data_IF_176161844133
#
_entry.id   IF_176161844133
#
_cell.length_a   1.000
_cell.length_b   1.000
_cell.length_c   1.000
_cell.angle_alpha   90.00
_cell.angle_beta   90.00
_cell.angle_gamma   90.00
#
_symmetry.space_group_name_H-M   'P 1'
#
loop_
_entity.id
_entity.type
_entity.pdbx_description
1 polymer ?
#
# COMPACT_ATOMS: atom_id res chain seq x y z
N UNK A 1 -61.95 -47.35 -12.58
CA UNK A 1 -62.62 -46.68 -11.60
C UNK A 1 -62.37 -45.09 -11.57
N UNK A 2 -62.97 -43.73 -12.05
CA UNK A 2 -64.19 -43.48 -11.94
C UNK A 2 -64.69 -43.13 -10.87
N UNK A 3 -65.08 -41.96 -10.03
CA UNK A 3 -65.43 -40.46 -10.66
C UNK A 3 -65.37 -39.70 -9.71
N UNK A 4 -64.92 -38.42 -10.03
CA UNK A 4 -65.66 -36.79 -10.25
C UNK A 4 -66.48 -36.51 -8.14
N UNK A 5 -66.48 -35.40 -7.92
CA UNK A 5 -66.65 -33.78 -8.69
C UNK A 5 -66.40 -33.09 -7.58
N UNK A 6 -66.01 -31.41 -7.44
CA UNK A 6 -66.20 -30.52 -8.77
C UNK A 6 -65.55 -29.09 -7.72
N UNK A 7 -65.32 -28.12 -8.80
CA UNK A 7 -65.52 -27.29 -8.82
C UNK A 7 -65.82 -25.79 -8.15
N UNK A 8 -65.50 -25.07 -8.35
CA UNK A 8 -65.41 -23.77 -9.61
C UNK A 8 -65.27 -22.51 -9.15
N UNK A 9 -63.91 -21.73 -9.84
CA UNK A 9 -64.21 -20.57 -11.16
C UNK A 9 -63.35 -19.96 -11.24
N UNK A 10 -63.37 -20.19 -12.65
CA UNK A 10 -62.17 -19.04 -13.32
C UNK A 10 -63.25 -18.39 -14.22
N UNK A 11 -62.86 -17.06 -14.51
CA UNK A 11 -62.50 -16.47 -15.51
C UNK A 11 -61.92 -14.63 -15.73
N UNK A 12 -61.30 -14.57 -16.59
CA UNK A 12 -61.46 -14.19 -18.26
C UNK A 12 -60.53 -13.94 -18.65
N UNK A 13 -60.12 -14.26 -19.59
CA UNK A 13 -59.28 -14.02 -20.91
C UNK A 13 -60.41 -13.19 -21.77
N UNK A 14 -59.32 -12.19 -22.53
CA UNK A 14 -59.91 -11.79 -23.85
C UNK A 14 -58.62 -11.01 -24.64
N UNK A 15 -58.16 -11.76 -25.53
CA UNK A 15 -57.97 -11.60 -26.71
C UNK A 15 -57.70 -10.47 -27.46
N UNK A 16 -56.74 -10.88 -28.34
CA UNK A 16 -56.37 -10.16 -29.72
C UNK A 16 -55.19 -9.93 -30.00
N UNK A 17 -54.54 -10.92 -30.68
CA UNK A 17 -53.99 -11.02 -31.83
C UNK A 17 -53.55 -10.07 -32.35
N UNK A 18 -52.12 -9.93 -32.79
CA UNK A 18 -51.55 -9.40 -34.26
C UNK A 18 -50.64 -9.62 -34.11
N UNK A 19 -49.86 -11.09 -34.75
CA UNK A 19 -48.63 -11.36 -35.54
C UNK A 19 -48.10 -9.87 -36.58
N UNK A 20 -47.43 -9.67 -36.66
CA UNK A 20 -46.82 -8.45 -36.94
C UNK A 20 -45.14 -7.91 -37.13
N UNK A 21 -44.05 -9.10 -37.82
CA UNK A 21 -43.11 -8.55 -37.94
C UNK A 21 -41.91 -8.00 -37.08
N UNK A 22 -40.51 -8.91 -37.32
CA UNK A 22 -39.29 -9.16 -36.91
C UNK A 22 -38.55 -7.60 -36.92
N UNK A 23 -39.04 -6.55 -35.98
CA UNK A 23 -38.04 -5.43 -35.93
C UNK A 23 -36.98 -5.27 -34.69
N UNK A 24 -35.88 -5.26 -35.22
CA UNK A 24 -34.57 -5.01 -34.59
C UNK A 24 -34.57 -3.98 -32.96
N UNK A 25 -35.33 -5.01 -31.74
CA UNK A 25 -35.35 -4.31 -30.80
C UNK A 25 -33.73 -3.86 -30.39
N UNK A 26 -33.14 -2.87 -30.77
CA UNK A 26 -32.23 -2.14 -30.09
C UNK A 26 -32.41 -1.44 -28.74
N UNK A 27 -31.52 -2.71 -27.90
CA UNK A 27 -31.67 -2.43 -26.45
C UNK A 27 -30.63 -1.17 -26.07
N UNK A 28 -31.56 -0.53 -25.63
CA UNK A 28 -30.98 1.10 -25.61
C UNK A 28 -30.70 0.77 -23.77
N UNK A 29 -29.04 0.60 -24.04
CA UNK A 29 -28.03 0.76 -22.65
C UNK A 29 -28.21 2.00 -22.70
N UNK A 30 -28.58 2.50 -21.25
CA UNK A 30 -28.81 3.99 -20.75
C UNK A 30 -27.29 4.36 -20.97
N UNK A 31 -27.50 5.78 -21.64
CA UNK A 31 -26.15 6.33 -22.01
C UNK A 31 -25.69 7.15 -20.57
N UNK A 32 -26.89 7.38 -19.62
CA UNK A 32 -26.34 7.53 -18.28
C UNK A 32 -24.96 6.36 -17.81
N UNK A 33 -25.21 5.07 -17.24
CA UNK A 33 -23.65 4.43 -17.05
C UNK A 33 -22.95 4.20 -17.59
N UNK A 34 -22.90 4.83 -18.96
CA UNK A 34 -21.56 5.36 -19.69
C UNK A 34 -20.89 6.36 -19.31
N UNK A 35 -22.20 7.41 -18.89
CA UNK A 35 -21.21 8.46 -18.12
C UNK A 35 -20.70 8.93 -17.01
N UNK A 36 -20.70 7.57 -16.06
CA UNK A 36 -20.25 7.35 -15.18
C UNK A 36 -18.97 6.73 -14.84
N UNK A 37 -18.90 6.02 -16.12
CA UNK A 37 -17.57 5.80 -16.39
C UNK A 37 -16.51 6.12 -17.07
N UNK A 38 -16.62 7.40 -17.84
CA UNK A 38 -16.00 8.40 -18.43
C UNK A 38 -15.12 9.14 -17.48
N UNK A 39 -15.65 9.34 -16.25
CA UNK A 39 -15.19 10.15 -15.00
C UNK A 39 -14.11 8.87 -14.01
N UNK A 40 -13.87 8.48 -15.15
CA UNK A 40 -12.79 7.57 -14.43
C UNK A 40 -11.01 8.22 -14.44
N UNK A 41 -10.71 9.53 -13.43
CA UNK A 41 -9.75 9.53 -12.62
C UNK A 41 -8.96 10.21 -13.25
N UNK A 42 -9.08 11.32 -13.70
CA UNK A 42 -7.52 12.06 -13.54
C UNK A 42 -6.91 12.36 -12.01
N UNK A 43 -6.86 11.10 -11.68
CA UNK A 43 -5.77 11.81 -10.34
C UNK A 43 -4.34 11.23 -11.23
N UNK A 44 -3.55 11.89 -11.46
CA UNK A 44 -1.90 11.76 -12.03
C UNK A 44 -1.15 10.93 -11.18
N UNK A 45 -1.56 9.55 -11.33
CA UNK A 45 -0.92 8.27 -10.57
C UNK A 45 0.43 8.25 -11.13
N UNK A 46 1.64 8.06 -10.56
CA UNK A 46 3.00 7.55 -10.85
C UNK A 46 2.90 6.25 -9.89
N UNK A 47 3.56 4.59 -10.56
CA UNK A 47 4.09 3.77 -9.82
C UNK A 47 5.84 4.43 -10.01
N UNK A 48 6.12 3.96 -8.68
CA UNK A 48 7.58 3.76 -8.69
C UNK A 48 7.75 2.25 -7.89
N UNK A 49 8.28 1.44 -8.63
CA UNK A 49 8.79 0.17 -8.24
C UNK A 49 10.23 0.58 -7.75
N UNK A 50 10.65 -0.20 -6.53
CA UNK A 50 12.34 0.11 -5.68
C UNK A 50 12.16 -1.00 -5.78
N UNK A 51 13.78 -1.62 -5.88
CA UNK A 51 14.79 -2.58 -5.79
C UNK A 51 16.09 -2.25 -6.10
N UNK A 52 16.71 -2.74 -5.12
CA UNK A 52 18.55 -3.63 -5.63
C UNK A 52 18.90 -3.99 -6.42
N UNK A 53 18.21 -5.04 -6.96
CA UNK A 53 18.19 -6.12 -7.71
C UNK A 53 17.23 -6.66 -9.32
N UNK A 54 16.50 -5.66 -9.53
CA UNK A 54 15.60 -5.59 -10.44
C UNK A 54 15.68 -6.11 -11.53
N UNK A 55 17.05 -5.08 -12.06
CA UNK A 55 17.56 -5.41 -13.62
C UNK A 55 18.38 -6.53 -13.72
N UNK A 56 18.86 -7.36 -12.67
CA UNK A 56 19.82 -8.46 -12.74
C UNK A 56 19.31 -10.12 -12.74
N UNK A 57 18.18 -9.71 -11.65
CA UNK A 57 17.39 -11.24 -11.28
C UNK A 57 15.84 -11.08 -11.32
N UNK A 58 15.11 -9.92 -11.75
CA UNK A 58 14.08 -10.01 -11.33
C UNK A 58 13.33 -9.97 -12.71
N UNK A 59 12.19 -10.68 -13.48
CA UNK A 59 11.67 -10.37 -14.73
C UNK A 59 10.92 -8.99 -14.43
N UNK A 60 10.90 -8.04 -13.73
CA UNK A 60 10.19 -7.04 -13.96
C UNK A 60 9.48 -6.18 -14.94
N UNK A 61 8.44 -6.13 -15.05
CA UNK A 61 8.19 -5.67 -15.71
C UNK A 61 7.08 -4.19 -15.23
N UNK A 62 7.83 -2.92 -16.09
CA UNK A 62 7.29 -1.52 -15.51
C UNK A 62 6.24 -0.92 -15.93
N UNK A 63 5.31 -1.70 -16.66
CA UNK A 63 4.28 -1.63 -17.40
C UNK A 63 2.91 -2.46 -16.38
N UNK A 64 1.92 -1.23 -16.64
CA UNK A 64 1.01 -1.34 -15.40
C UNK A 64 -0.46 -0.99 -16.74
N UNK A 65 -1.61 -2.01 -16.85
CA UNK A 65 -2.89 -1.60 -17.20
C UNK A 65 -3.86 -1.03 -16.01
N UNK A 66 -3.70 -0.05 -16.51
CA UNK A 66 -4.80 0.98 -15.65
C UNK A 66 -6.39 1.30 -16.43
N UNK A 67 -7.57 0.23 -16.32
CA UNK A 67 -8.51 0.84 -17.17
C UNK A 67 -8.32 1.08 -18.55
N UNK A 68 -7.56 0.13 -19.28
CA UNK A 68 -7.16 0.21 -20.65
C UNK A 68 -5.94 1.33 -20.93
N UNK A 69 -5.27 2.09 -19.94
CA UNK A 69 -4.40 2.63 -20.34
C UNK A 69 -3.32 1.97 -19.98
N UNK A 70 -1.46 1.81 -20.58
CA UNK A 70 -0.93 1.65 -20.13
C UNK A 70 0.04 2.86 -19.58
N UNK A 71 0.46 2.36 -18.43
CA UNK A 71 1.36 3.70 -17.46
C UNK A 71 2.66 2.75 -17.18
N UNK A 72 3.58 3.49 -17.68
CA UNK A 72 4.87 2.82 -17.67
C UNK A 72 5.37 3.58 -15.54
N UNK A 73 6.01 2.10 -15.01
CA UNK A 73 6.21 2.53 -13.99
C UNK A 73 7.42 3.50 -13.71
N UNK A 74 8.21 3.85 -13.11
CA UNK A 74 9.63 4.45 -12.68
C UNK A 74 10.04 3.36 -12.02
N UNK A 75 10.88 2.65 -12.39
CA UNK A 75 12.41 2.06 -12.02
C UNK A 75 13.09 2.46 -11.38
N UNK A 76 13.00 2.43 -9.61
CA UNK A 76 14.42 3.19 -9.04
C UNK A 76 14.91 1.54 -8.19
N UNK A 77 16.43 2.31 -8.19
CA UNK A 77 17.55 1.23 -8.20
C UNK A 77 18.04 1.59 -7.20
N UNK A 78 19.03 1.01 -6.17
CA UNK A 78 20.00 1.24 -5.81
C UNK A 78 21.16 1.20 -5.90
N UNK A 79 21.71 2.51 -5.63
CA UNK A 79 23.12 2.98 -6.17
C UNK A 79 24.67 1.80 -5.23
N UNK A 80 24.96 1.18 -6.16
CA UNK A 80 25.89 -0.07 -6.24
C UNK A 80 27.09 0.20 -4.90
N UNK A 81 27.74 1.17 -4.89
CA UNK A 81 28.65 2.04 -4.40
C UNK A 81 27.97 2.38 -3.11
N UNK A 82 26.42 2.49 -2.62
CA UNK A 82 25.99 3.15 -1.20
C UNK A 82 25.37 1.66 -0.83
N UNK A 83 25.52 0.42 -1.45
CA UNK A 83 24.83 -0.83 -0.67
C UNK A 83 26.20 -1.14 0.63
N UNK A 84 26.92 -0.77 0.55
CA UNK A 84 27.66 -1.16 2.19
C UNK A 84 26.94 -0.15 3.05
N UNK A 85 26.35 0.79 3.48
CA UNK A 85 25.52 1.39 3.96
C UNK A 85 24.30 2.36 3.88
N UNK A 86 23.61 1.42 2.81
CA UNK A 86 22.56 1.90 2.65
C UNK A 86 21.30 0.98 3.21
N UNK A 87 20.03 1.18 3.08
CA UNK A 87 18.75 0.72 3.75
C UNK A 87 18.41 0.08 2.50
N UNK A 88 18.86 -0.02 1.30
CA UNK A 88 18.26 -0.79 0.56
C UNK A 88 17.03 0.05 -0.15
N UNK A 89 15.75 -1.20 -0.40
CA UNK A 89 14.47 -0.41 -0.93
C UNK A 89 14.29 0.70 -0.31
N UNK A 90 14.05 0.63 1.02
CA UNK A 90 13.59 1.64 1.98
C UNK A 90 14.35 3.08 1.23
N UNK A 91 15.48 2.63 1.43
CA UNK A 91 16.53 4.20 0.71
C UNK A 91 15.98 4.63 -0.22
N UNK A 92 16.03 3.70 -1.73
CA UNK A 92 15.50 4.07 -2.50
C UNK A 92 14.40 4.83 -3.06
N UNK A 93 13.27 4.88 -2.32
CA UNK A 93 12.13 4.84 -2.32
C UNK A 93 12.19 7.07 -1.54
N UNK A 94 12.94 6.93 -0.63
CA UNK A 94 13.27 7.99 0.38
C UNK A 94 14.38 9.01 -0.79
N UNK A 95 15.41 8.32 -2.18
CA UNK A 95 16.32 9.10 -2.81
C UNK A 95 14.81 9.33 -4.15
N UNK A 96 14.23 8.68 -4.13
CA UNK A 96 12.71 9.18 -5.34
C UNK A 96 12.19 10.17 -4.58
N UNK A 97 11.31 10.04 -3.54
CA UNK A 97 11.07 11.58 -2.64
C UNK A 97 11.91 12.92 -3.01
N UNK A 98 13.27 12.66 -2.13
CA UNK A 98 14.26 13.93 -2.60
C UNK A 98 14.42 14.31 -3.67
N UNK A 99 14.73 13.46 -4.67
CA UNK A 99 14.91 14.06 -6.44
C UNK A 99 13.68 14.61 -6.59
N UNK A 100 12.42 14.29 -6.61
CA UNK A 100 11.53 14.62 -6.77
C UNK A 100 10.34 15.57 -6.10
N UNK A 101 11.05 15.80 -5.45
CA UNK A 101 10.09 16.58 -3.85
C UNK A 101 9.15 18.00 -4.63
N UNK A 102 10.02 18.54 -5.01
CA UNK A 102 9.52 19.75 -5.71
C UNK A 102 8.34 19.16 -6.66
N UNK A 103 8.55 18.19 -7.80
CA UNK A 103 7.60 17.94 -8.94
C UNK A 103 6.93 16.66 -8.17
N UNK A 104 6.48 16.12 -6.88
CA UNK A 104 5.74 15.13 -6.31
C UNK A 104 4.53 14.70 -7.61
N UNK A 105 3.97 13.85 -8.19
CA UNK A 105 2.74 13.27 -8.40
C UNK A 105 1.50 13.47 -7.65
N UNK A 106 0.15 13.88 -7.62
CA UNK A 106 -0.58 13.60 -6.92
C UNK A 106 -0.01 12.44 -5.79
N UNK A 107 -0.47 11.54 -6.69
CA UNK A 107 -0.62 9.90 -5.97
C UNK A 107 0.36 9.19 -6.70
N UNK A 108 1.25 8.98 -5.85
CA UNK A 108 2.21 7.50 -5.71
C UNK A 108 1.79 6.35 -5.60
N UNK A 109 1.73 5.08 -5.98
CA UNK A 109 1.88 3.49 -5.82
C UNK A 109 3.47 3.06 -5.43
N UNK A 110 4.39 3.26 -4.17
CA UNK A 110 5.24 2.47 -4.39
C UNK A 110 5.46 0.68 -4.11
N UNK A 111 6.49 0.27 -5.04
CA UNK A 111 5.99 -1.20 -4.90
C UNK A 111 7.63 -1.81 -4.71
N UNK A 112 7.46 -2.55 -3.74
CA UNK A 112 8.96 -3.39 -3.49
C UNK A 112 9.05 -4.64 -4.34
N UNK A 113 9.72 -4.47 -5.08
CA UNK A 113 9.66 -5.46 -6.95
C UNK A 113 9.95 -6.29 -6.55
N UNK A 114 10.78 -7.23 -5.11
CA UNK A 114 10.72 -8.21 -4.88
C UNK A 114 9.08 -9.68 -4.61
N UNK A 115 7.94 -8.36 -4.96
CA UNK A 115 6.90 -8.97 -4.83
C UNK A 115 7.08 -9.34 -5.91
N UNK A 116 7.67 -10.04 -7.16
CA UNK A 116 7.20 -10.99 -8.38
C UNK A 116 7.82 -12.40 -7.64
N UNK A 117 8.45 -12.35 -7.53
CA UNK A 117 9.43 -13.28 -7.18
C UNK A 117 9.67 -14.61 -6.00
N UNK A 118 8.31 -14.31 -5.23
CA UNK A 118 8.34 -15.82 -4.41
C UNK A 118 7.03 -15.89 -3.76
N UNK A 119 6.58 -16.96 -3.65
CA UNK A 119 5.59 -17.80 -2.95
C UNK A 119 4.98 -17.03 -1.53
N UNK A 120 5.58 -16.41 -1.06
CA UNK A 120 5.46 -15.37 0.14
C UNK A 120 5.14 -14.72 -0.20
N UNK A 121 5.45 -13.59 -1.46
CA UNK A 121 4.79 -12.52 -2.12
C UNK A 121 3.66 -12.38 -2.71
N UNK A 122 3.26 -11.11 -2.78
CA UNK A 122 1.57 -11.36 -3.67
C UNK A 122 1.85 -11.40 -5.77
N UNK A 123 1.55 -12.10 -5.59
CA UNK A 123 1.96 -12.90 -7.51
C UNK A 123 0.13 -11.69 -8.08
N UNK A 124 0.70 -11.53 -8.67
CA UNK A 124 0.07 -10.44 -10.40
C UNK A 124 0.32 -8.99 -9.55
N UNK A 125 0.89 -8.15 -9.06
CA UNK A 125 1.07 -6.62 -8.72
C UNK A 125 0.70 -5.91 -9.79
N UNK A 126 0.42 -6.34 -11.11
CA UNK A 126 -0.28 -5.31 -12.22
C UNK A 126 -1.83 -5.41 -12.16
N UNK A 127 -2.34 -6.60 -11.62
CA UNK A 127 -3.61 -7.26 -11.60
C UNK A 127 -4.16 -6.22 -9.86
N UNK A 128 -3.45 -6.18 -9.05
CA UNK A 128 -3.71 -5.67 -8.00
C UNK A 128 -3.87 -3.85 -8.10
N UNK A 129 -2.46 -3.54 -8.42
CA UNK A 129 -2.75 -1.86 -9.15
C UNK A 129 -3.80 -1.40 -9.70
N UNK A 130 -4.32 -2.55 -10.91
CA UNK A 130 -5.89 -2.09 -11.62
C UNK A 130 -6.84 -2.26 -10.81
N UNK A 131 -6.88 -3.04 -9.97
CA UNK A 131 -7.99 -2.94 -8.98
C UNK A 131 -8.04 -2.45 -8.24
N UNK A 132 -6.94 -2.07 -7.02
CA UNK A 132 -6.50 -0.87 -6.60
C UNK A 132 -6.94 0.58 -6.72
N UNK A 133 -6.66 0.90 -7.89
CA UNK A 133 -6.66 2.11 -8.26
C UNK A 133 -8.58 2.31 -8.84
N UNK A 134 -9.43 1.33 -9.06
CA UNK A 134 -10.69 1.46 -9.23
C UNK A 134 -11.65 1.78 -7.97
N UNK A 135 -10.99 1.65 -6.79
CA UNK A 135 -11.61 1.15 -5.46
C UNK A 135 -11.26 2.62 -4.74
N UNK A 136 -13.03 3.13 -4.41
CA UNK A 136 -13.01 4.02 -3.54
C UNK A 136 -12.45 4.23 -2.47
N UNK A 137 -11.56 3.30 -1.49
CA UNK A 137 -10.81 3.18 -0.71
C UNK A 137 -9.45 3.34 -1.82
N UNK A 138 -8.73 3.65 -2.62
CA UNK A 138 -7.75 4.47 -2.71
C UNK A 138 -7.81 5.97 -3.72
N UNK A 139 -8.86 5.89 -3.64
CA UNK A 139 -9.69 7.48 -4.54
C UNK A 139 -9.42 8.41 -2.80
N UNK A 140 -9.81 7.96 -2.43
CA UNK A 140 -10.75 8.60 -0.77
C UNK A 140 -9.88 8.67 0.49
N UNK A 141 -8.67 7.92 0.25
CA UNK A 141 -7.70 7.85 1.37
C UNK A 141 -5.93 8.26 0.69
N UNK A 142 -5.41 9.12 1.49
CA UNK A 142 -4.24 9.81 0.89
C UNK A 142 -2.93 8.97 1.54
N UNK A 143 -3.36 7.50 2.56
CA UNK A 143 -2.49 6.51 2.42
C UNK A 143 -3.12 5.17 2.65
N UNK A 144 -2.31 4.26 1.84
CA UNK A 144 -2.89 2.90 2.13
C UNK A 144 -2.10 1.89 1.60
N UNK A 145 -2.55 0.35 1.99
CA UNK A 145 -1.68 -0.36 1.41
C UNK A 145 -1.83 -1.24 0.32
N UNK A 146 -1.33 -1.61 -0.94
CA UNK A 146 -1.78 -2.39 -1.80
C UNK A 146 -2.21 -3.41 -1.73
N UNK A 147 -1.78 -4.49 -0.39
CA UNK A 147 -2.06 -5.73 -0.22
C UNK A 147 -2.46 -5.93 1.37
N UNK A 148 -3.55 -7.19 1.35
CA UNK A 148 -3.83 -7.49 2.43
C UNK A 148 -3.51 -7.77 3.72
N UNK A 149 -2.14 -8.40 3.65
CA UNK A 149 -1.27 -9.22 4.77
C UNK A 149 -0.51 -8.55 5.58
N UNK A 150 -0.99 -9.05 6.65
CA UNK A 150 -0.39 -7.78 7.98
C UNK A 150 0.04 -8.77 9.26
N UNK A 151 0.76 -8.18 9.54
CA UNK A 151 1.41 -8.68 10.66
C UNK A 151 0.82 -7.89 12.19
N UNK A 152 0.20 -8.59 12.93
CA UNK A 152 0.30 -8.24 14.48
C UNK A 152 0.99 -7.71 15.26
N UNK A 153 1.29 -6.91 15.81
CA UNK A 153 2.63 -6.06 16.81
C UNK A 153 2.53 -5.61 18.26
N UNK A 154 2.12 -6.63 19.07
CA UNK A 154 1.85 -5.90 20.15
C UNK A 154 2.94 -4.99 20.83
N UNK A 155 2.36 -3.89 21.38
CA UNK A 155 3.05 -2.76 22.03
C UNK A 155 2.64 -2.70 23.42
N UNK A 156 3.77 -2.72 24.13
CA UNK A 156 3.67 -2.84 25.70
C UNK A 156 4.24 -1.42 26.50
N UNK A 157 3.22 -0.40 26.83
CA UNK A 157 4.00 0.86 27.31
C UNK A 157 4.07 0.76 28.73
N UNK A 158 5.35 1.25 28.96
CA UNK A 158 6.02 1.08 30.38
C UNK A 158 6.28 2.31 30.60
N UNK A 159 5.83 2.75 32.22
CA UNK A 159 5.61 4.04 32.50
C UNK A 159 7.04 4.18 33.81
N UNK A 160 8.00 4.96 33.68
CA UNK A 160 9.46 5.11 34.36
C UNK A 160 9.51 6.35 34.59
N UNK A 161 9.04 6.99 35.51
CA UNK A 161 9.57 8.31 36.51
C UNK A 161 10.44 9.24 35.89
N UNK A 162 11.09 9.16 35.05
CA UNK A 162 12.24 10.39 34.30
C UNK A 162 12.45 9.90 32.93
N UNK A 163 11.46 8.88 32.17
CA UNK A 163 11.78 8.85 30.54
C UNK A 163 10.58 8.19 30.39
N UNK A 164 10.01 9.23 29.30
CA UNK A 164 8.66 8.17 28.79
C UNK A 164 9.61 6.99 27.62
N UNK A 165 9.90 5.85 28.06
CA UNK A 165 10.48 5.10 27.36
C UNK A 165 9.09 4.06 26.90
N UNK A 166 8.26 4.04 26.15
CA UNK A 166 7.49 3.04 25.61
C UNK A 166 7.88 2.45 25.01
N UNK A 167 7.44 0.89 24.98
CA UNK A 167 7.90 -0.41 24.39
C UNK A 167 8.75 -1.66 25.18
N UNK A 168 8.08 -2.55 25.61
CA UNK A 168 8.36 -3.70 25.87
C UNK A 168 7.61 -4.89 25.31
N UNK A 169 7.64 -5.01 23.73
CA UNK A 169 8.23 -6.75 23.50
C UNK A 169 8.85 -6.38 22.07
N UNK A 170 10.90 -6.51 22.07
CA UNK A 170 11.34 -6.06 20.43
C UNK A 170 10.05 -6.89 19.39
N UNK A 171 9.88 -6.06 18.39
CA UNK A 171 9.80 -6.62 17.36
C UNK A 171 10.89 -7.17 16.76
N UNK A 172 11.46 -8.06 17.76
CA UNK A 172 12.94 -9.22 17.24
C UNK A 172 13.09 -8.88 15.63
N UNK A 173 13.51 -7.82 14.99
CA UNK A 173 14.51 -7.88 13.75
C UNK A 173 16.15 -7.84 14.34
N UNK A 174 16.26 -9.43 14.80
CA UNK A 174 17.41 -9.51 15.82
C UNK A 174 17.46 -9.18 16.88
N UNK A 175 18.38 -8.37 17.89
CA UNK A 175 18.54 -7.80 18.71
C UNK A 175 18.26 -6.57 19.74
N UNK A 176 17.68 -5.86 18.60
CA UNK A 176 17.40 -4.22 18.58
C UNK A 176 15.59 -4.23 18.33
N UNK A 177 15.31 -2.96 18.98
CA UNK A 177 13.64 -2.64 19.08
C UNK A 177 13.30 -1.96 18.01
N UNK A 178 12.65 -2.39 16.74
CA UNK A 178 12.23 -2.02 15.78
C UNK A 178 11.97 -0.12 15.94
N UNK A 179 10.87 -0.27 16.84
CA UNK A 179 11.00 1.75 17.28
C UNK A 179 11.94 2.15 17.67
N UNK A 180 13.25 1.53 18.26
CA UNK A 180 13.90 2.59 18.71
C UNK A 180 14.88 2.39 17.91
N UNK A 181 15.32 1.30 16.61
CA UNK A 181 16.09 2.00 15.30
C UNK A 181 15.36 2.81 14.48
N UNK A 182 13.88 2.60 14.41
CA UNK A 182 13.51 3.93 13.15
C UNK A 182 13.57 5.53 14.20
N UNK A 183 13.34 5.51 15.93
CA UNK A 183 13.51 6.59 16.31
C UNK A 183 14.89 7.28 15.80
N UNK A 184 16.03 6.54 16.13
CA UNK A 184 17.50 6.90 15.90
C UNK A 184 17.64 7.10 14.23
N UNK A 185 16.76 6.94 13.12
CA UNK A 185 16.75 7.09 11.54
C UNK A 185 15.85 7.71 11.89
N UNK A 186 14.92 8.62 12.29
CA UNK A 186 14.17 9.66 11.92
C UNK A 186 14.53 11.00 13.07
N UNK A 187 15.92 10.77 13.86
CA UNK A 187 16.45 11.87 15.18
C UNK A 187 16.55 12.97 14.24
N UNK A 188 16.34 13.98 15.03
CA UNK A 188 16.42 15.51 14.26
C UNK A 188 15.35 15.98 13.24
N UNK A 189 14.54 15.61 12.98
CA UNK A 189 13.92 15.74 11.88
C UNK A 189 12.61 15.56 12.21
N UNK A 190 11.21 16.74 11.47
CA UNK A 190 10.13 16.38 11.92
C UNK A 190 9.00 15.28 11.84
N UNK A 191 9.84 14.02 11.42
CA UNK A 191 9.76 12.72 11.59
C UNK A 191 8.78 12.05 12.89
N UNK A 192 10.40 12.44 13.54
CA UNK A 192 10.47 11.73 14.67
C UNK A 192 9.25 12.19 15.90
N UNK A 193 8.99 13.76 15.38
CA UNK A 193 7.39 14.47 16.69
C UNK A 193 6.41 13.78 15.91
N UNK A 194 6.05 13.45 14.82
CA UNK A 194 4.99 13.08 14.43
C UNK A 194 4.65 11.51 14.56
N UNK A 195 6.14 10.30 14.41
CA UNK A 195 5.80 9.56 14.77
C UNK A 195 5.70 8.84 15.91
N UNK A 196 6.26 9.39 17.04
CA UNK A 196 6.01 9.33 18.23
C UNK A 196 4.43 9.77 18.78
N UNK A 197 4.59 10.63 18.43
CA UNK A 197 2.40 11.24 18.47
C UNK A 197 1.79 10.24 17.74
N UNK A 198 1.65 9.31 16.70
CA UNK A 198 1.21 8.19 15.88
C UNK A 198 1.20 6.98 17.40
N UNK A 199 2.26 7.13 17.52
CA UNK A 199 2.55 6.07 18.60
C UNK A 199 2.40 5.54 19.67
N UNK A 200 1.72 7.05 20.36
CA UNK A 200 0.85 7.56 21.97
C UNK A 200 -0.01 6.98 21.63
N UNK A 201 -0.96 7.31 20.16
CA UNK A 201 -2.34 6.73 19.98
C UNK A 201 -2.41 5.14 20.10
N UNK A 202 -1.36 4.80 19.74
CA UNK A 202 -1.66 2.72 19.80
C UNK A 202 -1.92 2.86 21.19
N UNK A 203 -2.99 1.77 21.39
CA UNK A 203 -2.76 1.27 22.96
C UNK A 203 -2.06 -0.03 22.96
N UNK A 204 -2.13 -1.06 22.03
CA UNK A 204 -1.74 -2.38 22.73
C UNK A 204 -1.38 -3.17 21.83
N UNK A 205 -1.47 -2.90 19.99
CA UNK A 205 -1.01 -3.30 18.70
C UNK A 205 -0.75 -2.07 17.91
N UNK A 206 0.25 -2.66 16.94
CA UNK A 206 0.03 -1.69 15.49
C UNK A 206 -0.20 -3.27 14.65
N UNK A 207 -1.03 -3.16 14.11
CA UNK A 207 -0.73 -3.79 12.95
C UNK A 207 -0.34 -3.33 11.65
N UNK A 208 0.55 -3.88 11.35
CA UNK A 208 1.13 -3.37 10.03
C UNK A 208 1.45 -4.24 8.64
N UNK A 209 1.28 -3.75 7.72
CA UNK A 209 1.49 -4.76 6.18
C UNK A 209 2.85 -5.17 6.66
N UNK A 210 2.93 -6.48 5.73
CA UNK A 210 3.97 -7.49 5.79
C UNK A 210 5.05 -6.89 4.52
N UNK A 211 4.06 -6.59 3.50
CA UNK A 211 4.73 -6.07 2.05
C UNK A 211 4.74 -4.51 2.13
N UNK A 212 6.23 -4.10 1.59
CA UNK A 212 6.58 -2.71 1.70
C UNK A 212 6.00 -1.76 0.36
N UNK A 213 4.58 -2.30 0.02
CA UNK A 213 4.35 -2.12 -1.03
C UNK A 213 2.76 -1.05 -0.96
N UNK A 214 2.59 -0.09 -0.91
CA UNK A 214 1.47 1.47 -0.50
C UNK A 214 1.13 2.08 -1.22
N UNK A 215 0.74 3.43 -1.35
CA UNK A 215 0.51 4.55 -1.72
C UNK A 215 -0.06 5.47 -0.73
N UNK A 216 0.69 6.68 -1.17
CA UNK A 216 0.65 8.16 -0.20
C UNK A 216 0.62 8.87 -1.00
N UNK A 217 -0.47 10.31 -0.97
CA UNK A 217 -0.50 11.40 -1.60
C UNK A 217 0.56 12.22 -1.81
N UNK A 218 0.82 13.38 -2.60
CA UNK A 218 1.86 13.93 -2.17
C UNK A 218 1.80 14.73 -1.36
N UNK A 219 0.81 15.23 -0.84
CA UNK A 219 0.53 16.27 0.17
C UNK A 219 0.71 15.53 1.41
N UNK A 220 0.79 14.23 1.28
CA UNK A 220 1.26 13.59 3.16
C UNK A 220 3.31 13.43 3.03
N UNK A 221 3.51 13.76 2.35
CA UNK A 221 5.05 13.90 1.90
C UNK A 221 5.46 15.24 2.44
N UNK A 222 4.94 16.00 1.34
CA UNK A 222 5.26 17.59 1.44
C UNK A 222 4.38 17.97 2.61
N UNK A 223 4.27 17.59 3.73
CA UNK A 223 3.95 17.43 5.36
C UNK A 223 5.09 18.14 5.99
N UNK A 224 6.38 17.58 5.40
CA UNK A 224 7.57 17.32 6.07
C UNK A 224 8.75 17.97 4.50
N UNK A 225 9.49 18.86 5.62
CA UNK A 225 10.74 19.42 4.59
C UNK A 225 11.32 18.69 4.12
N UNK A 226 12.24 19.07 3.14
CA UNK A 226 13.26 18.25 1.81
C UNK A 226 13.99 17.59 2.66
N UNK A 227 14.79 18.60 3.44
CA UNK A 227 15.78 18.21 4.36
C UNK A 227 15.55 17.20 5.33
N UNK A 228 14.18 16.67 5.67
CA UNK A 228 14.13 15.64 6.74
C UNK A 228 14.38 14.52 5.76
N UNK A 229 13.80 14.41 4.88
CA UNK A 229 14.30 13.41 4.16
C UNK A 229 15.90 13.15 3.49
N UNK A 230 16.11 14.11 3.27
CA UNK A 230 17.65 13.94 3.52
C UNK A 230 18.64 13.73 4.44
N UNK A 231 18.00 14.02 5.44
CA UNK A 231 18.77 13.62 6.94
C UNK A 231 18.21 12.70 7.39
N UNK A 232 16.99 11.85 6.91
CA UNK A 232 16.90 10.60 7.33
C UNK A 232 17.77 9.35 6.72
N UNK A 233 18.19 10.16 5.20
CA UNK A 233 19.03 9.01 4.48
C UNK A 233 20.29 9.42 5.11
N UNK A 234 20.64 10.30 5.64
CA UNK A 234 21.87 10.56 6.62
C UNK A 234 21.88 9.34 7.78
N UNK A 235 21.15 9.40 8.60
CA UNK A 235 21.14 8.88 9.64
C UNK A 235 20.81 7.33 9.28
N UNK A 236 20.47 6.90 8.67
CA UNK A 236 20.47 5.64 7.88
C UNK A 236 22.00 4.98 7.38
N UNK A 237 22.40 5.88 7.32
CA UNK A 237 23.95 5.87 6.32
C UNK A 237 24.88 5.83 8.02
N UNK A 238 24.36 6.63 8.93
CA UNK A 238 25.36 7.11 9.85
C UNK A 238 25.40 5.99 11.05
N UNK A 239 24.17 5.43 11.06
CA UNK A 239 23.70 3.90 11.95
C UNK A 239 24.17 2.65 11.21
N UNK A 240 24.35 2.74 10.00
CA UNK A 240 24.74 1.12 9.70
C UNK A 240 26.21 1.54 9.77
N UNK A 241 26.86 2.51 9.54
CA UNK A 241 28.30 2.45 9.33
C UNK A 241 28.97 2.41 10.76
N UNK A 242 28.05 3.48 11.88
CA UNK A 242 28.49 3.24 13.47
C UNK A 242 28.63 2.40 13.89
N UNK A 243 27.56 1.43 13.50
CA UNK A 243 27.52 0.40 14.34
C UNK A 243 28.00 -1.18 13.58
N UNK A 244 28.77 -0.43 12.37
CA UNK A 244 29.29 -1.66 11.49
C UNK A 244 28.54 -2.95 11.19
N UNK A 245 27.40 -2.57 10.81
CA UNK A 245 26.57 -3.46 10.31
C UNK A 245 26.89 -3.91 9.29
N UNK A 246 26.89 -5.62 9.12
CA UNK A 246 26.35 -6.39 7.96
C UNK A 246 25.19 -6.20 6.52
N UNK A 247 25.84 -6.96 5.43
CA UNK A 247 24.93 -6.39 4.38
C UNK A 247 23.36 -7.01 5.13
N UNK A 248 23.69 -8.05 5.61
CA UNK A 248 22.27 -9.28 6.32
C UNK A 248 21.14 -7.89 7.08
N UNK A 249 22.28 -7.76 7.97
CA UNK A 249 21.69 -5.89 9.23
C UNK A 249 21.02 -5.05 8.58
N UNK A 250 21.85 -4.53 7.48
CA UNK A 250 21.02 -3.34 6.66
C UNK A 250 20.04 -3.58 6.05
N UNK A 251 19.43 -4.77 5.68
CA UNK A 251 18.38 -5.55 4.78
C UNK A 251 17.43 -5.19 6.09
N UNK A 252 17.55 -5.62 7.02
CA UNK A 252 16.97 -5.52 8.32
C UNK A 252 15.87 -3.76 8.80
N UNK A 253 17.23 -3.09 8.46
CA UNK A 253 17.05 -1.34 8.35
C UNK A 253 16.32 -1.40 7.42
N UNK A 254 16.03 -1.85 6.31
CA UNK A 254 15.05 -1.36 5.43
C UNK A 254 13.64 -2.02 5.75
N UNK A 255 13.70 -2.80 6.07
CA UNK A 255 12.77 -3.84 6.92
C UNK A 255 12.17 -3.17 8.26
N UNK A 256 12.76 -2.74 8.68
CA UNK A 256 12.29 -1.66 9.98
C UNK A 256 11.62 -0.28 9.35
N UNK A 257 12.14 0.25 8.30
CA UNK A 257 11.55 1.46 8.17
C UNK A 257 10.03 1.03 7.09
N UNK A 258 10.41 0.21 6.53
CA UNK A 258 9.39 -0.31 5.30
C UNK A 258 7.81 -0.56 6.19
N UNK A 259 7.91 -1.15 7.88
CA UNK A 259 7.18 -1.97 8.49
C UNK A 259 6.49 -0.38 9.06
N UNK A 260 7.51 0.92 9.34
CA UNK A 260 7.27 2.03 9.77
C UNK A 260 6.60 2.94 9.13
N UNK A 261 6.74 3.05 7.73
CA UNK A 261 5.73 3.61 6.55
C UNK A 261 4.29 3.95 7.19
N UNK A 262 3.42 2.84 7.63
CA UNK A 262 2.03 3.49 7.72
C UNK A 262 1.89 3.99 9.27
N UNK A 263 2.97 3.92 10.38
CA UNK A 263 3.04 4.56 11.46
C UNK A 263 3.23 6.39 11.27
N UNK A 264 4.46 6.26 10.22
CA UNK A 264 4.56 7.81 9.43
C UNK A 264 4.02 8.41 8.88
N UNK A 265 3.38 7.62 7.32
CA UNK A 265 2.53 8.57 6.62
C UNK A 265 0.90 8.36 6.79
N UNK A 266 0.81 6.84 7.22
CA UNK A 266 -0.49 6.62 7.20
C UNK A 266 -0.78 7.13 8.70
N UNK A 267 -0.04 7.51 10.08
CA UNK A 267 -0.37 8.00 10.96
C UNK A 267 -1.67 7.59 11.50
N UNK A 268 -1.71 6.01 11.43
CA UNK A 268 -2.56 4.84 11.89
C UNK A 268 -1.98 3.33 12.97
N UNK A 269 -2.26 3.72 14.24
CA UNK A 269 -1.72 1.73 14.48
C UNK A 269 -2.28 0.64 13.73
N UNK A 270 -3.20 0.79 13.52
CA UNK A 270 -3.55 -0.32 12.58
C UNK A 270 -4.08 0.46 11.43
N UNK A 271 -4.25 -0.98 9.94
CA UNK A 271 -4.70 0.13 8.52
C UNK A 271 -6.45 0.00 8.24
N UNK A 272 -6.41 1.05 7.65
CA UNK A 272 -7.96 1.63 7.30
C UNK A 272 -8.52 0.05 6.99
N UNK A 273 -9.74 -0.35 6.62
CA UNK A 273 -10.50 -1.73 6.54
C UNK A 273 -10.06 -1.57 4.84
N UNK A 274 -8.63 -2.56 4.29
CA UNK A 274 -8.46 -2.83 3.43
C UNK A 274 -9.69 -3.80 2.70
N UNK A 275 -9.96 -3.01 1.33
CA UNK A 275 -11.20 -4.09 0.81
C UNK A 275 -10.93 -5.52 0.53
N UNK A 276 -11.86 -6.27 1.14
CA UNK A 276 -11.28 -7.44 0.95
C UNK A 276 -11.03 -7.80 -0.64
N UNK A 277 -11.77 -7.47 -1.44
CA UNK A 277 -11.29 -7.27 -3.10
C UNK A 277 -9.90 -7.49 -3.33
N UNK A 278 -8.95 -6.75 -2.81
CA UNK A 278 -7.55 -6.85 -2.40
C UNK A 278 -6.85 -8.40 -2.52
N UNK A 279 -7.44 -9.23 -2.17
CA UNK A 279 -6.91 -10.34 -1.13
C UNK A 279 -7.69 -10.51 0.32
N UNK A 280 -7.38 -11.52 0.82
CA UNK A 280 -7.57 -12.43 1.87
C UNK A 280 -6.27 -12.11 2.95
N UNK A 281 -6.70 -11.57 3.99
CA UNK A 281 -5.53 -11.75 4.96
C UNK A 281 -5.55 -13.54 5.34
N UNK A 282 -4.56 -13.54 5.01
CA UNK A 282 -3.67 -14.85 5.59
C UNK A 282 -3.00 -14.81 6.52
N UNK A 283 -4.10 -14.78 7.75
CA UNK A 283 -3.75 -14.81 9.02
C UNK A 283 -2.63 -16.23 9.50
N UNK A 284 -0.77 -15.16 9.34
CA UNK A 284 -0.01 -15.92 9.10
C UNK A 284 0.38 -16.25 10.56
N UNK A 285 -0.07 -17.46 11.50
CA UNK A 285 0.37 -17.20 13.01
C UNK A 285 1.63 -17.45 13.20
#
# INVERSE_FOLDING_TARGET
MFKYFGLIFILLLFFIHHIGTLGSSESSFSPILNLKLRLLIKIPIQVVASACDIMKKHQFTPYFDINGKIIKGIVEQCEEQDLKWDAYEASTMLKYIIKNYDNLPSKIIFIHAHDFGGIQYPQNVSKQIKRLVSLDYFKNNEYGEVFSIFLRLNIQKWENSTKICLYHKAIELFEDDMIDVFIRLVNGTKFLNRFLKTLDQCEKEIIVTRCSTFFVDSKRLLKYPKEDYIRFVENIHKVIEQRGLTKQQSYRVSEVIERCWQLLFGEICSPNEVPWSLGRTTSIG
#
